data_IF_484336514477
#
_entry.id   IF_484336514477
#
_cell.length_a   1.000
_cell.length_b   1.000
_cell.length_c   1.000
_cell.angle_alpha   90.00
_cell.angle_beta   90.00
_cell.angle_gamma   90.00
#
_symmetry.space_group_name_H-M   'P 1'
#
loop_
_entity.id
_entity.type
_entity.pdbx_description
1 polymer ?
#
# COMPACT_ATOMS: atom_id res chain seq x y z
N UNK A 1 -15.26 -81.42 -16.44
CA UNK A 1 -13.73 -81.01 -16.68
C UNK A 1 -13.90 -79.47 -17.11
N UNK A 2 -13.73 -78.24 -16.50
CA UNK A 2 -12.57 -77.91 -15.24
C UNK A 2 -11.78 -77.70 -15.83
N UNK A 3 -11.22 -76.32 -16.83
CA UNK A 3 -10.41 -75.32 -17.36
C UNK A 3 -10.98 -73.77 -16.95
N UNK A 4 -10.63 -73.48 -15.73
CA UNK A 4 -9.36 -72.32 -15.49
C UNK A 4 -9.73 -71.02 -15.93
N UNK A 5 -10.52 -70.53 -14.99
CA UNK A 5 -10.46 -68.93 -15.30
C UNK A 5 -8.74 -68.04 -14.87
N UNK A 6 -8.35 -67.84 -16.29
CA UNK A 6 -6.49 -66.75 -15.72
C UNK A 6 -7.12 -65.58 -15.26
N UNK A 7 -7.13 -65.60 -13.81
CA UNK A 7 -6.94 -64.08 -13.06
C UNK A 7 -5.79 -63.51 -13.81
N UNK A 8 -6.48 -62.31 -14.82
CA UNK A 8 -5.08 -61.77 -14.81
C UNK A 8 -5.34 -60.44 -13.32
N UNK A 9 -4.82 -60.50 -12.69
CA UNK A 9 -4.79 -59.26 -11.40
C UNK A 9 -3.32 -59.06 -11.39
N UNK A 10 -2.09 -58.48 -12.43
CA UNK A 10 -1.28 -57.69 -12.24
C UNK A 10 -1.48 -56.72 -13.72
N UNK A 11 -0.76 -55.74 -13.12
CA UNK A 11 -1.11 -54.97 -14.69
C UNK A 11 -2.68 -54.15 -14.42
N UNK A 12 -2.79 -53.71 -13.49
CA UNK A 12 -3.22 -52.11 -12.94
C UNK A 12 -2.56 -51.66 -12.06
N UNK A 13 -1.39 -51.34 -11.75
CA UNK A 13 -0.15 -51.29 -11.00
C UNK A 13 0.71 -50.08 -12.26
N UNK A 14 0.21 -49.60 -13.03
CA UNK A 14 1.13 -48.32 -13.92
C UNK A 14 0.01 -47.03 -14.15
N UNK A 15 1.15 -45.93 -13.05
CA UNK A 15 0.98 -44.62 -13.20
C UNK A 15 -1.14 -43.95 -12.64
N UNK A 16 -1.14 -44.06 -11.74
CA UNK A 16 -1.32 -43.08 -10.72
C UNK A 16 -0.33 -42.19 -10.24
N UNK A 17 1.01 -41.93 -11.07
CA UNK A 17 1.22 -40.80 -11.02
C UNK A 17 0.05 -39.60 -11.05
N UNK A 18 -0.69 -39.09 -10.42
CA UNK A 18 -1.33 -37.71 -10.53
C UNK A 18 -0.54 -36.97 -9.95
N UNK A 19 0.64 -36.64 -11.15
CA UNK A 19 0.88 -35.29 -11.45
C UNK A 19 0.07 -34.43 -10.83
N UNK A 20 0.00 -34.09 -9.23
CA UNK A 20 -0.64 -32.77 -9.00
C UNK A 20 0.35 -31.74 -9.24
N UNK A 21 0.31 -31.35 -11.20
CA UNK A 21 0.71 -29.99 -11.34
C UNK A 21 0.02 -29.24 -10.80
N UNK A 22 0.34 -28.66 -9.30
CA UNK A 22 -0.30 -27.60 -8.69
C UNK A 22 -0.18 -26.47 -10.11
N UNK A 23 -0.93 -26.65 -10.77
CA UNK A 23 -1.06 -25.09 -12.34
C UNK A 23 -1.08 -23.79 -11.15
N UNK A 24 -0.13 -23.10 -11.96
CA UNK A 24 0.06 -21.89 -11.24
C UNK A 24 -0.97 -21.52 -12.30
N UNK A 25 -1.80 -20.65 -11.56
CA UNK A 25 -2.74 -18.94 -12.50
C UNK A 25 -1.78 -18.17 -12.77
N UNK A 26 -2.03 -17.71 -14.29
CA UNK A 26 -1.03 -17.47 -14.72
C UNK A 26 -2.47 -16.14 -15.32
N UNK A 27 -2.17 -14.71 -14.73
CA UNK A 27 -2.57 -13.65 -15.61
C UNK A 27 -2.03 -12.99 -16.35
N UNK A 28 -2.50 -13.25 -17.40
CA UNK A 28 -2.04 -12.88 -18.70
C UNK A 28 -2.54 -11.64 -19.30
N UNK A 29 -4.18 -11.40 -18.77
CA UNK A 29 -5.09 -10.61 -19.17
C UNK A 29 -5.69 -9.87 -17.61
N UNK A 30 -6.37 -8.99 -17.83
CA UNK A 30 -7.13 -7.91 -16.93
C UNK A 30 -8.28 -9.48 -16.62
N UNK A 31 -8.30 -9.59 -15.27
CA UNK A 31 -9.44 -10.42 -14.40
C UNK A 31 -9.72 -9.75 -12.97
N UNK A 32 -10.74 -10.34 -13.32
CA UNK A 32 -11.71 -10.42 -11.48
C UNK A 32 -12.35 -11.47 -11.53
N UNK A 33 -11.86 -11.41 -10.26
CA UNK A 33 -12.84 -12.93 -9.32
C UNK A 33 -13.04 -12.36 -8.50
N UNK A 34 -14.68 -12.60 -8.40
CA UNK A 34 -15.43 -11.87 -7.81
C UNK A 34 -15.97 -13.60 -7.03
N UNK A 35 -16.40 -13.17 -5.61
CA UNK A 35 -16.99 -13.99 -4.49
C UNK A 35 -15.94 -15.75 -4.62
N UNK A 36 -14.88 -15.34 -4.98
CA UNK A 36 -13.35 -16.40 -4.64
C UNK A 36 -12.89 -16.15 -2.90
N UNK A 37 -13.32 -17.00 -1.87
CA UNK A 37 -13.02 -16.68 -0.80
C UNK A 37 -11.22 -17.40 -0.62
N UNK A 38 -10.84 -17.84 -1.23
CA UNK A 38 -9.45 -18.96 -1.37
C UNK A 38 -9.20 -18.96 -2.53
N UNK A 39 -8.08 -18.48 -3.09
CA UNK A 39 -6.94 -19.16 -4.08
C UNK A 39 -5.82 -19.78 -3.40
N UNK A 40 -5.39 -21.05 -3.86
CA UNK A 40 -4.64 -21.95 -3.50
C UNK A 40 -3.62 -22.30 -4.23
N UNK A 41 -3.64 -21.79 -5.52
CA UNK A 41 -2.55 -21.95 -6.66
C UNK A 41 -1.49 -21.25 -6.48
N UNK A 42 -0.60 -21.58 -7.42
CA UNK A 42 0.89 -20.21 -7.57
C UNK A 42 0.35 -19.13 -8.44
N UNK A 43 0.37 -17.99 -7.83
CA UNK A 43 -0.05 -17.00 -8.89
C UNK A 43 0.80 -16.36 -9.52
N UNK A 44 1.19 -15.81 -10.94
CA UNK A 44 1.15 -15.37 -11.30
C UNK A 44 0.76 -14.04 -12.39
N UNK A 45 1.09 -12.59 -11.89
CA UNK A 45 0.44 -11.42 -12.38
C UNK A 45 1.45 -11.05 -13.79
N UNK A 46 1.01 -10.95 -15.06
CA UNK A 46 2.45 -10.21 -16.17
C UNK A 46 1.99 -9.01 -15.98
N UNK A 47 3.25 -8.59 -16.16
CA UNK A 47 3.47 -7.24 -16.22
C UNK A 47 2.53 -6.25 -17.26
N UNK A 48 1.51 -5.49 -17.25
CA UNK A 48 0.60 -4.73 -17.65
C UNK A 48 -0.64 -5.48 -17.74
N UNK A 49 -1.24 -6.03 -17.05
CA UNK A 49 -2.23 -6.89 -16.56
C UNK A 49 -2.66 -6.51 -15.31
N UNK A 50 -3.98 -7.00 -14.22
CA UNK A 50 -4.19 -6.62 -13.43
C UNK A 50 -5.43 -8.10 -12.49
N UNK A 51 -5.18 -8.35 -11.43
CA UNK A 51 -6.10 -9.22 -11.02
C UNK A 51 -6.30 -8.83 -9.83
N UNK A 52 -8.25 -8.41 -9.88
CA UNK A 52 -8.61 -8.10 -8.70
C UNK A 52 -9.40 -9.14 -8.04
N UNK A 53 -9.04 -9.64 -6.60
CA UNK A 53 -9.98 -10.41 -5.87
C UNK A 53 -10.71 -9.63 -4.82
N UNK A 54 -12.14 -9.80 -5.31
CA UNK A 54 -12.94 -8.94 -4.18
C UNK A 54 -14.54 -10.02 -3.73
N UNK A 55 -14.41 -10.27 -2.22
CA UNK A 55 -15.25 -11.18 -1.53
C UNK A 55 -15.58 -10.68 -0.01
N UNK A 56 -16.96 -11.05 0.19
CA UNK A 56 -17.33 -10.37 1.49
C UNK A 56 -18.01 -11.82 2.57
N UNK A 57 -17.10 -12.10 3.60
CA UNK A 57 -16.54 -11.22 4.84
C UNK A 57 -14.89 -11.59 4.85
N UNK A 58 -14.38 -12.57 3.79
CA UNK A 58 -12.89 -12.58 3.62
C UNK A 58 -12.31 -13.44 2.42
N UNK A 59 -11.01 -13.26 2.04
CA UNK A 59 -10.09 -13.53 1.30
C UNK A 59 -8.92 -14.21 1.90
N UNK A 60 -8.60 -16.13 1.48
CA UNK A 60 -6.92 -15.92 1.55
C UNK A 60 -7.27 -16.36 0.55
N UNK A 61 -5.65 -15.50 0.30
CA UNK A 61 -4.11 -16.00 -0.49
C UNK A 61 -3.27 -17.35 -0.13
N UNK A 62 -3.40 -18.04 -0.30
CA UNK A 62 -2.67 -19.55 0.23
C UNK A 62 -1.70 -20.11 -0.93
N UNK A 63 -0.93 -19.09 -1.45
CA UNK A 63 -0.36 -19.69 -2.96
C UNK A 63 1.27 -19.62 -2.05
N UNK A 64 1.50 -20.80 -2.77
CA UNK A 64 3.32 -21.26 -2.26
C UNK A 64 4.29 -19.62 -2.67
N UNK A 65 3.73 -19.39 -4.28
CA UNK A 65 4.96 -18.54 -4.68
C UNK A 65 3.51 -17.16 -5.25
N UNK A 66 3.87 -16.45 -4.85
CA UNK A 66 3.14 -15.31 -5.78
C UNK A 66 4.13 -14.11 -6.80
N UNK A 67 4.03 -13.85 -7.88
CA UNK A 67 4.78 -13.26 -8.82
C UNK A 67 4.09 -12.53 -9.35
N UNK A 68 3.96 -10.79 -8.74
CA UNK A 68 3.20 -10.09 -9.45
C UNK A 68 4.28 -9.14 -10.41
N UNK A 69 4.14 -9.29 -11.71
CA UNK A 69 4.84 -8.26 -12.09
C UNK A 69 3.90 -6.63 -12.99
N UNK A 70 2.66 -7.44 -12.47
CA UNK A 70 1.15 -6.22 -12.81
C UNK A 70 0.72 -5.52 -12.21
N UNK A 71 -0.49 -5.88 -11.34
CA UNK A 71 -1.29 -5.04 -10.26
C UNK A 71 -2.08 -6.26 -9.50
N UNK A 72 -1.92 -6.38 -8.91
CA UNK A 72 -2.65 -7.10 -7.83
C UNK A 72 -3.36 -6.75 -6.87
N UNK A 73 -4.75 -6.60 -6.86
CA UNK A 73 -6.14 -5.86 -6.38
C UNK A 73 -6.34 -6.49 -5.41
N UNK A 74 -6.87 -6.77 -3.73
CA UNK A 74 -7.21 -8.17 -2.85
C UNK A 74 -8.19 -6.66 -1.98
N UNK A 75 -9.48 -6.98 -2.15
CA UNK A 75 -10.26 -5.64 -0.71
C UNK A 75 -11.99 -6.53 -0.99
N UNK A 76 -12.68 -5.47 -1.07
CA UNK A 76 -14.16 -5.61 -1.01
C UNK A 76 -14.70 -4.98 -2.07
N UNK A 77 -15.75 -5.17 -2.64
CA UNK A 77 -16.56 -3.83 -3.26
C UNK A 77 -17.30 -3.52 -2.72
N UNK A 78 -17.53 -3.68 -1.51
CA UNK A 78 -18.97 -3.22 -0.49
C UNK A 78 -17.85 -1.70 -0.22
N UNK A 79 -18.84 -0.67 0.01
CA UNK A 79 -17.87 0.64 0.56
C UNK A 79 -18.68 0.92 1.90
N UNK A 80 -19.20 -0.31 2.58
CA UNK A 80 -19.59 -0.45 3.95
C UNK A 80 -19.00 -1.25 4.51
N UNK A 81 -18.79 -2.45 4.35
CA UNK A 81 -18.55 -3.68 4.94
C UNK A 81 -16.78 -3.87 4.58
N UNK A 82 -16.42 -4.22 5.85
CA UNK A 82 -14.99 -4.69 6.49
C UNK A 82 -14.51 -6.02 5.70
N UNK A 83 -13.79 -6.39 4.79
CA UNK A 83 -12.91 -7.38 4.75
C UNK A 83 -11.95 -8.18 5.39
N UNK A 84 -11.79 -9.28 6.13
CA UNK A 84 -10.61 -10.01 6.69
C UNK A 84 -10.01 -10.89 5.48
N UNK A 85 -8.54 -9.96 5.60
CA UNK A 85 -7.70 -10.90 4.75
C UNK A 85 -6.25 -11.15 4.87
N UNK A 86 -6.36 -12.68 4.48
CA UNK A 86 -4.97 -13.18 4.69
C UNK A 86 -4.31 -13.61 3.84
N UNK A 87 -2.89 -13.54 3.55
CA UNK A 87 -1.97 -13.31 2.31
C UNK A 87 -0.96 -14.18 3.24
N UNK A 88 -0.94 -15.66 2.79
CA UNK A 88 0.25 -16.79 3.13
C UNK A 88 1.00 -17.41 2.25
N UNK A 89 2.19 -17.64 2.63
CA UNK A 89 3.00 -18.36 1.22
C UNK A 89 4.37 -18.32 1.64
N UNK A 90 5.07 -19.05 0.77
CA UNK A 90 6.38 -19.05 0.71
C UNK A 90 7.28 -17.66 -0.02
N UNK A 91 6.75 -17.60 -0.95
CA UNK A 91 7.47 -16.25 -1.85
C UNK A 91 6.11 -15.20 -2.39
N UNK A 92 6.33 -14.50 -2.08
CA UNK A 92 6.28 -12.83 -2.49
C UNK A 92 6.82 -12.17 -3.28
N UNK A 93 7.05 -12.17 -4.29
CA UNK A 93 7.72 -11.18 -5.35
C UNK A 93 6.72 -9.83 -5.78
N UNK A 94 6.97 -9.02 -5.98
CA UNK A 94 6.48 -7.95 -6.27
C UNK A 94 6.90 -6.97 -6.75
N UNK A 95 7.02 -6.62 -8.24
CA UNK A 95 7.46 -5.65 -8.86
C UNK A 95 6.67 -4.61 -9.49
N UNK A 96 5.44 -5.12 -9.66
CA UNK A 96 4.11 -4.14 -10.04
C UNK A 96 3.78 -3.49 -8.89
N UNK A 97 2.03 -3.96 -8.79
CA UNK A 97 1.14 -3.09 -7.80
C UNK A 97 0.71 -3.81 -6.97
N UNK A 98 1.01 -4.22 -5.56
CA UNK A 98 0.23 -5.04 -4.71
C UNK A 98 -0.81 -4.22 -4.08
N UNK A 99 -1.98 -3.80 -4.28
CA UNK A 99 -2.85 -3.43 -3.24
C UNK A 99 -3.85 -4.29 -2.08
N UNK A 100 -3.80 -3.85 -0.73
CA UNK A 100 -4.29 -4.42 -0.04
C UNK A 100 -5.72 -3.65 0.91
N UNK A 101 -6.75 -3.51 0.08
CA UNK A 101 -7.56 -2.27 1.15
C UNK A 101 -8.67 -3.38 1.59
N UNK A 102 -9.00 -3.22 3.49
CA UNK A 102 -9.58 -4.49 3.53
C UNK A 102 -11.09 -3.64 3.92
N UNK A 103 -11.38 -2.03 3.04
CA UNK A 103 -12.46 -1.83 3.17
C UNK A 103 -12.65 -0.53 4.63
N UNK A 104 -14.11 -0.16 4.57
CA UNK A 104 -13.63 1.17 5.53
C UNK A 104 -13.62 0.48 6.63
N UNK A 105 -13.73 1.41 7.97
CA UNK A 105 -13.37 0.74 9.27
C UNK A 105 -14.27 0.00 9.87
N UNK A 106 -13.61 -1.15 10.37
CA UNK A 106 -14.12 -2.19 10.80
C UNK A 106 -13.39 -3.05 11.39
N UNK A 107 -13.87 -4.39 12.30
CA UNK A 107 -13.23 -5.38 12.72
C UNK A 107 -12.28 -6.27 12.09
N UNK A 108 -12.12 -6.43 10.58
CA UNK A 108 -11.68 -7.05 9.56
C UNK A 108 -10.29 -7.04 9.63
N UNK A 109 -9.24 -8.39 9.76
CA UNK A 109 -7.98 -7.84 9.86
C UNK A 109 -7.13 -8.37 8.44
N UNK A 110 -5.83 -7.89 8.13
CA UNK A 110 -5.00 -7.96 7.46
C UNK A 110 -3.87 -8.75 7.64
N UNK A 111 -3.78 -10.22 7.49
CA UNK A 111 -2.60 -10.53 8.03
C UNK A 111 -1.64 -11.72 7.08
N UNK A 112 -0.44 -10.91 6.19
CA UNK A 112 0.76 -11.60 5.51
C UNK A 112 1.71 -12.04 6.57
N UNK A 113 1.57 -13.10 5.75
CA UNK A 113 2.68 -14.33 6.55
C UNK A 113 3.36 -14.95 5.42
N UNK A 114 4.44 -14.55 5.33
CA UNK A 114 5.38 -14.91 3.80
C UNK A 114 6.37 -15.54 4.48
N UNK A 115 7.23 -16.35 4.24
CA UNK A 115 8.49 -16.72 4.01
C UNK A 115 9.74 -16.09 3.42
N UNK A 116 9.56 -15.64 2.57
CA UNK A 116 10.34 -14.33 1.51
C UNK A 116 9.48 -13.28 1.29
N UNK A 117 9.70 -12.43 1.22
CA UNK A 117 9.25 -10.96 0.84
C UNK A 117 9.96 -9.89 -0.19
N UNK A 118 10.27 -10.41 -0.90
CA UNK A 118 10.78 -9.14 -2.13
C UNK A 118 9.75 -8.28 -2.95
N UNK A 119 10.07 -7.05 -1.93
CA UNK A 119 9.04 -5.53 -3.05
C UNK A 119 10.48 -4.74 -3.83
N UNK A 120 10.08 -4.95 -4.76
CA UNK A 120 10.84 -3.69 -6.08
C UNK A 120 9.72 -2.49 -7.04
N UNK A 121 8.42 -3.27 -6.97
CA UNK A 121 7.28 -2.43 -6.95
C UNK A 121 6.46 -1.11 -5.85
N UNK A 122 5.33 -1.19 -5.60
CA UNK A 122 4.37 -0.86 -4.77
C UNK A 122 3.34 -1.54 -3.94
N UNK A 123 3.86 -1.90 -2.79
CA UNK A 123 3.04 -2.40 -1.94
C UNK A 123 2.46 -1.41 -1.16
N UNK A 124 0.67 -1.62 -0.96
CA UNK A 124 0.23 -0.43 -0.02
C UNK A 124 -0.60 -1.72 0.32
N UNK A 125 -0.43 -1.72 1.79
CA UNK A 125 -1.54 -2.00 2.88
C UNK A 125 -2.30 -0.94 3.58
N UNK A 126 -3.50 -1.23 3.68
CA UNK A 126 -4.52 -0.41 4.25
C UNK A 126 -4.78 -1.01 5.80
N UNK A 127 -4.75 -1.08 6.73
CA UNK A 127 -5.00 -1.75 7.80
C UNK A 127 -6.37 -1.09 8.61
N UNK A 128 -6.99 -2.01 9.25
CA UNK A 128 -8.24 -1.68 9.93
C UNK A 128 -7.96 -1.40 11.58
N UNK A 129 -7.28 -2.27 11.82
CA UNK A 129 -7.05 -3.01 13.54
C UNK A 129 -5.70 -2.87 13.90
N UNK A 130 -5.45 -2.87 15.57
CA UNK A 130 -4.29 -4.02 15.73
C UNK A 130 -3.72 -5.30 15.74
N UNK A 131 -4.30 -5.90 15.14
CA UNK A 131 -4.63 -7.11 14.69
C UNK A 131 -4.08 -7.53 13.33
N UNK A 132 -4.13 -6.38 12.71
CA UNK A 132 -2.95 -6.01 11.41
C UNK A 132 -1.53 -6.48 11.54
N UNK A 133 -0.60 -7.46 10.63
CA UNK A 133 0.60 -7.63 10.63
C UNK A 133 0.96 -8.07 9.33
N UNK A 134 2.47 -7.60 9.47
CA UNK A 134 2.96 -8.22 8.61
C UNK A 134 4.12 -9.21 8.82
N UNK A 135 4.37 -10.69 8.94
CA UNK A 135 5.41 -11.41 9.45
C UNK A 135 6.18 -11.75 7.86
N UNK A 136 7.39 -12.02 7.94
CA UNK A 136 8.25 -12.28 7.15
C UNK A 136 9.16 -13.88 7.79
N UNK A 137 9.62 -14.93 7.75
CA UNK A 137 10.50 -15.53 8.62
C UNK A 137 11.45 -15.74 7.80
N UNK A 138 11.97 -15.77 6.06
CA UNK A 138 13.41 -16.37 5.90
C UNK A 138 13.97 -14.87 5.28
N UNK A 139 13.81 -13.99 4.27
CA UNK A 139 14.01 -12.93 3.88
C UNK A 139 13.38 -11.86 3.53
N UNK A 140 13.70 -10.41 4.22
CA UNK A 140 13.00 -9.87 4.04
C UNK A 140 13.67 -8.18 2.85
N UNK A 141 13.59 -8.55 1.61
CA UNK A 141 14.05 -7.42 0.94
C UNK A 141 12.78 -6.41 0.37
N UNK A 142 13.14 -5.06 -0.05
CA UNK A 142 12.42 -3.87 -0.08
C UNK A 142 13.38 -2.95 -0.67
N UNK A 143 12.91 -2.55 -2.09
CA UNK A 143 14.05 -1.81 -3.40
C UNK A 143 13.14 -1.03 -3.71
N UNK A 144 11.81 -0.99 -3.68
CA UNK A 144 10.63 -0.39 -4.05
C UNK A 144 9.88 0.37 -3.18
N UNK A 145 8.81 0.52 -2.98
CA UNK A 145 7.97 1.61 -1.99
C UNK A 145 7.11 0.92 -0.97
N UNK A 146 7.03 1.14 0.06
CA UNK A 146 5.68 -0.19 0.84
C UNK A 146 5.12 1.11 1.40
N UNK A 147 4.17 1.32 1.44
CA UNK A 147 2.89 2.42 2.46
C UNK A 147 1.90 1.19 3.52
N UNK A 148 1.96 1.30 4.81
CA UNK A 148 1.26 0.60 5.84
C UNK A 148 0.29 1.54 6.35
N UNK A 149 -0.67 1.49 6.47
CA UNK A 149 -1.35 2.81 7.29
C UNK A 149 -3.32 2.56 7.24
N UNK A 150 -3.40 3.12 8.89
CA UNK A 150 -4.57 2.62 9.16
C UNK A 150 -5.75 3.90 8.71
N UNK A 151 -6.51 2.65 8.14
CA UNK A 151 -8.20 4.18 7.81
C UNK A 151 -8.59 4.67 8.92
N UNK A 152 -9.03 5.85 8.38
CA UNK A 152 -9.68 7.04 9.64
C UNK A 152 -9.53 7.19 10.64
N UNK A 153 -9.87 7.33 11.70
CA UNK A 153 -9.46 7.84 13.10
C UNK A 153 -8.95 6.58 14.11
N UNK A 154 -8.76 5.66 13.36
CA UNK A 154 -7.89 4.00 14.32
C UNK A 154 -7.08 4.01 14.42
N UNK A 155 -6.07 4.67 15.73
CA UNK A 155 -4.59 4.62 15.67
C UNK A 155 -4.77 3.45 16.48
N UNK A 156 -3.68 2.06 15.58
CA UNK A 156 -3.38 1.07 15.70
C UNK A 156 -1.88 1.11 16.24
N UNK A 157 -1.42 -0.31 16.87
CA UNK A 157 0.08 -1.16 16.57
C UNK A 157 -0.33 -2.16 15.64
N UNK A 158 0.77 -1.53 14.54
CA UNK A 158 1.21 -2.35 13.30
C UNK A 158 2.36 -3.00 13.75
N UNK A 159 2.22 -4.68 13.49
CA UNK A 159 3.03 -5.67 14.25
C UNK A 159 3.78 -5.89 12.77
N UNK A 160 4.87 -5.36 12.95
CA UNK A 160 5.92 -6.14 11.58
C UNK A 160 6.86 -7.02 12.66
N UNK A 161 6.93 -8.45 12.25
CA UNK A 161 7.72 -9.66 12.67
C UNK A 161 8.70 -9.90 10.98
N UNK A 162 9.45 -8.94 11.13
CA UNK A 162 11.01 -9.94 10.34
C UNK A 162 11.77 -10.79 10.57
N UNK A 163 12.32 -11.51 9.46
CA UNK A 163 13.62 -12.42 9.90
C UNK A 163 14.21 -12.01 10.81
N UNK A 164 14.83 -12.97 11.46
CA UNK A 164 15.78 -12.94 12.63
C UNK A 164 17.20 -12.14 12.34
N UNK A 165 17.29 -11.94 10.75
CA UNK A 165 18.46 -11.57 9.86
C UNK A 165 17.76 -10.13 9.91
N UNK A 166 16.69 -9.36 10.00
CA UNK A 166 16.12 -8.45 9.83
C UNK A 166 15.78 -7.76 8.56
N UNK A 167 15.39 -6.59 8.32
CA UNK A 167 15.06 -6.40 6.98
C UNK A 167 16.64 -5.94 5.94
N UNK A 168 16.30 -5.81 4.81
CA UNK A 168 17.20 -5.02 3.85
C UNK A 168 15.97 -3.49 3.05
N UNK A 169 16.11 -3.13 3.71
CA UNK A 169 15.31 -1.94 3.06
C UNK A 169 16.82 -0.72 2.10
N UNK A 170 16.31 -0.41 1.24
CA UNK A 170 17.44 0.58 0.45
C UNK A 170 16.03 0.85 -0.29
N UNK A 171 14.72 0.72 -0.28
CA UNK A 171 13.50 1.53 -0.95
C UNK A 171 13.07 2.32 0.36
N UNK A 172 11.81 2.93 0.15
CA UNK A 172 10.95 3.90 1.09
C UNK A 172 9.72 2.63 1.75
N UNK A 173 10.10 2.74 3.29
CA UNK A 173 8.55 2.11 3.97
C UNK A 173 7.98 3.27 4.43
N UNK A 174 6.98 3.96 4.22
CA UNK A 174 5.81 4.85 4.92
C UNK A 174 4.90 4.22 5.63
N UNK A 175 4.82 4.83 7.02
CA UNK A 175 3.86 4.61 7.91
C UNK A 175 2.49 6.26 8.19
N UNK A 176 1.65 5.54 8.15
CA UNK A 176 0.46 6.48 8.26
C UNK A 176 -0.58 6.05 9.18
N UNK A 177 -1.01 6.81 10.50
CA UNK A 177 -1.49 6.54 11.57
C UNK A 177 -1.07 4.85 12.45
N UNK A 178 0.07 5.21 12.50
CA UNK A 178 0.39 3.57 13.13
C UNK A 178 1.48 3.83 14.17
N UNK A 179 1.33 2.79 15.08
CA UNK A 179 2.62 3.06 16.12
C UNK A 179 3.46 1.75 15.60
N UNK A 180 4.67 2.24 15.25
CA UNK A 180 6.22 0.90 15.07
C UNK A 180 6.91 1.23 15.97
N UNK A 181 7.02 -0.11 16.03
CA UNK A 181 8.51 -0.37 16.97
C UNK A 181 9.49 -1.39 16.04
N UNK A 182 10.79 -0.69 15.98
CA UNK A 182 11.65 -1.13 15.07
C UNK A 182 12.52 -1.63 16.07
N UNK A 183 12.46 -3.27 16.67
CA UNK A 183 13.66 -3.76 17.54
C UNK A 183 14.55 -5.20 17.07
N UNK A 184 14.58 -4.68 15.45
CA UNK A 184 15.34 -5.73 14.76
C UNK A 184 16.47 -4.93 13.64
N UNK A 185 17.34 -5.77 13.47
CA UNK A 185 18.08 -4.70 12.20
C UNK A 185 17.31 -4.56 11.00
N UNK A 186 18.20 -3.28 10.54
CA UNK A 186 17.16 -2.77 9.16
C UNK A 186 18.57 -2.35 8.71
N UNK A 187 18.96 -2.95 7.05
CA UNK A 187 20.13 -2.30 6.62
C UNK A 187 19.92 -2.00 4.98
N UNK A 188 20.51 -1.29 4.61
CA UNK A 188 20.95 -1.16 2.69
C UNK A 188 20.82 0.19 2.84
N UNK A 189 20.83 1.35 3.83
CA UNK A 189 20.84 2.74 3.52
C UNK A 189 19.29 3.50 3.53
N UNK A 190 18.03 2.68 3.09
CA UNK A 190 16.64 3.12 2.97
C UNK A 190 16.17 4.06 3.13
N UNK A 191 14.19 4.43 3.38
CA UNK A 191 14.03 5.63 4.00
C UNK A 191 13.03 4.67 5.18
N UNK A 192 12.35 5.00 6.52
CA UNK A 192 11.41 4.91 7.04
C UNK A 192 10.32 6.49 7.01
N UNK A 193 9.17 6.08 6.57
CA UNK A 193 8.34 7.24 6.90
C UNK A 193 7.21 7.88 7.66
N UNK A 194 7.42 8.67 8.43
CA UNK A 194 6.22 8.68 9.50
C UNK A 194 5.61 9.98 9.06
N UNK A 195 4.10 10.04 8.39
CA UNK A 195 3.82 10.93 7.54
C UNK A 195 2.23 11.67 8.38
N UNK A 196 1.92 11.71 9.46
CA UNK A 196 1.27 12.06 9.89
C UNK A 196 1.18 12.32 11.54
N UNK A 197 0.26 13.22 12.00
CA UNK A 197 0.47 13.24 13.57
C UNK A 197 0.51 12.49 14.20
N UNK A 198 0.31 11.29 14.18
CA UNK A 198 -0.49 10.03 15.20
C UNK A 198 0.75 9.07 15.19
N UNK A 199 1.70 9.76 14.29
CA UNK A 199 2.80 8.22 13.87
C UNK A 199 3.82 8.17 15.11
N UNK A 200 3.65 7.16 15.73
CA UNK A 200 4.84 7.12 16.71
C UNK A 200 5.95 6.33 16.43
N UNK A 201 7.44 6.40 16.24
CA UNK A 201 8.46 5.01 16.27
C UNK A 201 8.93 4.83 17.57
N UNK A 202 9.16 4.06 17.57
CA UNK A 202 10.28 2.94 18.64
C UNK A 202 11.03 2.40 17.88
N UNK A 203 12.42 3.23 18.26
CA UNK A 203 13.60 2.80 17.68
C UNK A 203 14.83 2.29 18.53
N UNK A 204 14.79 0.50 18.35
CA UNK A 204 15.74 0.38 19.41
C UNK A 204 17.24 -0.07 18.84
N UNK A 205 18.04 1.10 19.24
CA UNK A 205 20.03 1.12 19.42
C UNK A 205 20.70 0.08 19.55
N UNK A 206 19.96 -1.34 20.27
CA UNK A 206 20.65 -2.39 19.85
C UNK A 206 20.52 -3.12 18.69
N UNK A 207 20.00 -2.48 17.87
CA UNK A 207 20.23 -3.50 16.45
C UNK A 207 20.61 -2.67 15.60
N UNK A 208 20.97 -2.64 14.47
CA UNK A 208 21.66 -1.95 13.56
C UNK A 208 20.53 -1.32 12.33
N UNK A 209 20.54 -0.20 12.79
CA UNK A 209 19.51 0.92 11.67
C UNK A 209 20.21 1.67 10.83
N UNK A 210 20.95 1.41 9.52
CA UNK A 210 21.31 1.58 8.89
C UNK A 210 19.88 2.11 7.76
N UNK A 211 19.15 3.39 8.64
CA UNK A 211 18.13 3.60 7.56
C UNK A 211 18.05 5.13 7.87
N UNK A 212 17.06 6.01 6.93
CA UNK A 212 16.93 7.73 7.65
C UNK A 212 15.76 7.56 7.85
N UNK A 213 15.11 7.61 9.44
CA UNK A 213 13.73 8.03 9.65
C UNK A 213 13.35 9.24 9.44
N UNK A 214 12.36 9.44 8.60
CA UNK A 214 11.67 10.90 8.22
C UNK A 214 10.73 11.21 8.95
N UNK A 215 11.00 12.02 9.81
CA UNK A 215 9.36 12.41 10.58
C UNK A 215 8.22 14.07 9.44
N UNK A 216 7.54 13.85 8.46
CA UNK A 216 6.91 14.51 7.97
C UNK A 216 5.45 14.88 8.71
N UNK A 217 5.20 15.12 9.66
CA UNK A 217 3.94 15.39 10.19
C UNK A 217 4.60 16.99 10.39
N UNK A 218 2.95 17.81 10.16
CA UNK A 218 3.14 19.00 10.76
C UNK A 218 2.49 19.83 12.35
N UNK A 219 2.61 18.69 13.05
CA UNK A 219 1.56 18.48 14.66
C UNK A 219 3.24 18.16 15.63
N UNK A 220 2.47 17.37 16.27
CA UNK A 220 3.33 17.23 17.24
C UNK A 220 4.20 15.45 16.68
N UNK A 221 5.49 15.69 17.16
CA UNK A 221 6.05 13.87 16.68
C UNK A 221 6.95 13.44 17.83
N UNK A 222 6.74 11.88 17.71
CA UNK A 222 7.18 11.68 18.89
C UNK A 222 8.22 10.26 18.64
N UNK A 223 9.18 10.15 18.75
CA UNK A 223 10.02 8.83 18.84
C UNK A 223 10.37 8.82 19.99
N UNK A 224 10.68 7.44 20.15
CA UNK A 224 11.04 6.72 21.46
C UNK A 224 12.12 6.00 21.01
N UNK A 225 13.05 6.60 21.95
CA UNK A 225 14.82 5.57 21.50
C UNK A 225 14.63 4.88 22.45
N UNK A 226 15.09 3.30 22.44
CA UNK A 226 15.09 2.04 22.97
C UNK A 226 16.90 1.62 23.22
N UNK A 227 16.95 0.52 23.92
CA UNK A 227 18.18 0.19 24.29
C UNK A 227 19.13 0.87 24.86
N UNK A 228 20.38 0.73 24.69
CA UNK A 228 21.95 0.78 25.06
C UNK A 228 22.55 2.07 24.55
N UNK A 229 22.25 2.28 23.35
CA UNK A 229 23.12 3.52 22.49
C UNK A 229 24.00 2.68 21.42
N UNK A 230 24.42 1.57 21.28
CA UNK A 230 25.15 1.29 20.09
C UNK A 230 25.31 1.62 19.18
N UNK A 231 23.91 1.75 18.50
CA UNK A 231 24.06 2.27 17.45
C UNK A 231 23.39 3.85 16.90
N UNK A 232 23.54 4.63 16.26
CA UNK A 232 23.14 5.59 16.08
C UNK A 232 22.13 6.19 15.34
N UNK A 233 20.87 6.38 15.32
CA UNK A 233 19.67 6.32 14.13
C UNK A 233 19.84 7.50 13.67
N UNK A 234 20.03 7.80 12.00
CA UNK A 234 19.65 8.77 11.65
C UNK A 234 18.01 9.48 11.65
N UNK A 235 17.73 10.47 11.88
CA UNK A 235 16.15 11.36 12.05
C UNK A 235 16.41 12.24 11.67
N UNK A 236 15.66 12.65 10.49
CA UNK A 236 15.57 13.57 9.96
C UNK A 236 13.64 14.17 9.90
N UNK A 237 13.74 15.85 9.61
CA UNK A 237 12.90 16.08 9.75
C UNK A 237 12.13 16.70 10.85
N UNK A 238 13.02 16.79 11.87
CA UNK A 238 13.20 17.49 13.29
C UNK A 238 12.77 18.97 13.14
N UNK A 239 11.80 19.33 14.22
CA UNK A 239 11.40 20.50 14.58
C UNK A 239 10.47 20.74 15.20
N UNK A 240 10.35 22.04 15.91
CA UNK A 240 9.86 22.70 17.15
C UNK A 240 8.85 21.93 17.97
N UNK A 241 8.05 20.92 16.94
CA UNK A 241 7.07 19.94 17.46
C UNK A 241 7.59 18.45 17.89
N UNK A 242 9.00 18.39 17.53
CA UNK A 242 9.52 17.10 17.64
C UNK A 242 9.88 16.39 18.97
N UNK A 243 9.44 15.13 19.75
CA UNK A 243 10.03 14.62 21.12
C UNK A 243 10.82 13.58 21.14
N UNK A 244 11.99 13.62 21.46
CA UNK A 244 12.64 12.69 21.63
C UNK A 244 12.24 12.27 22.82
N UNK A 245 11.30 10.90 23.18
CA UNK A 245 11.50 9.90 24.45
C UNK A 245 12.86 9.45 24.89
N UNK A 246 13.44 8.57 26.03
CA UNK A 246 14.07 7.97 26.21
C UNK A 246 13.99 7.03 26.94
N UNK A 247 14.02 5.40 26.22
CA UNK A 247 13.77 4.44 27.38
C UNK A 247 12.50 4.37 27.44
N UNK A 248 12.11 3.16 28.54
CA UNK A 248 10.60 2.90 29.39
C UNK A 248 10.37 4.41 30.72
N UNK A 249 9.54 4.15 31.43
CA UNK A 249 9.20 5.42 32.15
C UNK A 249 9.82 4.28 33.45
N UNK A 250 10.83 5.33 34.23
CA UNK A 250 11.50 4.69 35.73
C UNK A 250 10.61 5.66 36.62
N UNK A 251 10.48 5.65 37.83
CA UNK A 251 10.28 6.31 39.01
C UNK A 251 11.12 7.23 38.92
N UNK A 252 10.25 8.65 39.29
CA UNK A 252 11.07 9.98 39.18
C UNK A 252 12.46 10.16 40.17
N UNK A 253 13.53 10.48 39.61
CA UNK A 253 14.82 10.74 40.34
C UNK A 253 15.41 11.91 40.14
N UNK A 254 16.06 12.63 40.39
CA UNK A 254 16.54 13.66 40.19
C UNK A 254 17.64 13.30 38.31
N UNK A 255 18.17 12.43 38.53
CA UNK A 255 18.92 11.79 37.17
C UNK A 255 18.12 11.61 35.93
N UNK A 256 16.61 11.97 35.98
CA UNK A 256 15.41 11.49 35.04
C UNK A 256 15.35 12.78 33.74
N UNK A 257 16.59 13.93 34.52
CA UNK A 257 16.69 14.92 33.17
C UNK A 257 17.63 14.55 32.64
N UNK A 258 17.64 14.86 30.90
CA UNK A 258 18.53 14.83 30.36
C UNK A 258 19.60 15.95 30.48
N UNK A 259 21.13 15.55 30.14
CA UNK A 259 22.01 16.22 29.97
C UNK A 259 22.09 16.09 28.32
N UNK A 260 22.55 17.06 27.87
CA UNK A 260 22.49 17.48 26.14
C UNK A 260 23.76 18.36 25.79
N UNK A 261 24.11 17.79 24.51
CA UNK A 261 24.97 18.53 24.02
C UNK A 261 24.64 18.21 22.32
N UNK A 262 25.02 19.22 21.28
CA UNK A 262 24.80 19.29 19.94
C UNK A 262 25.99 19.23 19.31
N UNK A 263 26.41 18.45 18.44
CA UNK A 263 27.62 18.97 18.00
C UNK A 263 27.42 19.37 16.19
N UNK A 264 27.66 20.61 16.00
CA UNK A 264 26.92 20.93 14.88
C UNK A 264 27.26 21.44 13.96
N UNK A 265 28.53 20.46 13.79
CA UNK A 265 29.58 20.06 12.42
C UNK A 265 28.94 18.57 12.28
N UNK A 266 29.03 17.96 12.63
CA UNK A 266 28.50 16.59 13.06
C UNK A 266 27.10 16.04 13.02
N UNK A 267 25.99 17.08 13.17
CA UNK A 267 24.98 17.20 13.16
C UNK A 267 24.31 15.90 14.57
N UNK A 268 24.85 15.45 14.96
CA UNK A 268 25.00 14.54 16.37
C UNK A 268 24.66 15.18 17.36
N UNK A 269 23.27 14.85 18.26
CA UNK A 269 22.66 15.33 19.45
C UNK A 269 23.21 14.18 20.54
N UNK A 270 23.72 14.05 21.63
CA UNK A 270 24.08 13.57 22.70
C UNK A 270 23.37 14.04 23.55
N UNK A 271 22.68 12.82 24.54
CA UNK A 271 21.82 12.99 25.68
C UNK A 271 22.89 12.13 26.80
N UNK A 272 22.75 12.60 28.09
CA UNK A 272 23.51 11.24 28.90
C UNK A 272 22.26 11.75 30.10
N UNK A 273 21.41 10.63 30.68
CA UNK A 273 20.57 10.83 31.51
C UNK A 273 20.14 9.07 32.20
N UNK A 274 19.31 8.79 32.93
CA UNK A 274 19.54 7.06 33.70
C UNK A 274 19.29 5.79 32.38
N UNK A 275 19.01 6.17 31.42
CA UNK A 275 19.44 5.26 30.21
C UNK A 275 20.73 4.99 29.65
N UNK A 276 21.59 6.12 30.01
CA UNK A 276 23.25 6.00 29.64
C UNK A 276 23.04 7.41 28.54
N UNK A 277 24.01 6.85 28.13
CA UNK A 277 24.63 8.29 26.44
C UNK A 277 23.59 6.91 25.63
N UNK A 278 23.23 8.50 24.77
CA UNK A 278 22.26 8.10 23.78
C UNK A 278 22.94 9.20 23.01
N UNK A 279 22.92 8.93 21.37
CA UNK A 279 23.37 9.33 20.12
C UNK A 279 22.83 9.63 19.28
N UNK A 280 21.86 10.32 18.48
CA UNK A 280 21.03 10.73 17.45
C UNK A 280 21.58 11.47 16.29
N UNK A 281 21.55 10.95 15.05
CA UNK A 281 22.03 11.93 14.15
C UNK A 281 20.75 12.87 13.84
N UNK A 282 20.62 14.00 13.44
CA UNK A 282 19.68 15.05 13.59
C UNK A 282 19.92 15.96 12.41
N UNK A 283 21.28 15.79 11.87
CA UNK A 283 21.59 16.56 10.73
C UNK A 283 22.39 17.91 11.15
N UNK A 284 22.81 18.48 10.54
CA UNK A 284 23.68 20.09 10.73
C UNK A 284 22.24 21.42 10.92
N UNK A 285 23.29 22.14 11.68
CA UNK A 285 22.73 23.77 11.70
C UNK A 285 21.32 23.65 12.69
N UNK A 286 21.24 23.08 13.47
CA UNK A 286 20.40 23.23 14.48
C UNK A 286 21.29 24.47 15.34
N UNK A 287 20.58 25.32 16.57
CA UNK A 287 21.25 25.57 17.46
C UNK A 287 21.41 24.74 18.90
N UNK A 288 22.76 24.67 19.31
CA UNK A 288 22.61 24.04 20.36
C UNK A 288 21.84 24.29 22.01
N UNK A 289 21.30 25.83 21.88
CA UNK A 289 20.74 26.38 23.04
C UNK A 289 19.42 26.16 22.87
N UNK A 290 18.95 25.68 21.72
CA UNK A 290 17.49 25.64 21.18
C UNK A 290 16.74 24.30 21.71
N UNK A 291 17.79 23.23 22.31
CA UNK A 291 17.54 21.96 22.44
C UNK A 291 17.33 21.80 24.54
N UNK A 292 15.58 21.77 24.63
CA UNK A 292 14.86 21.72 26.03
C UNK A 292 15.03 20.38 26.63
N UNK A 293 15.58 19.75 27.96
CA UNK A 293 15.52 18.50 28.16
C UNK A 293 13.87 18.69 29.14
N UNK A 294 13.15 17.77 29.21
CA UNK A 294 11.86 17.68 29.77
C UNK A 294 11.84 16.38 30.54
N UNK A 295 10.85 15.88 31.42
CA UNK A 295 9.97 14.92 31.55
C UNK A 295 8.74 14.78 30.82
N UNK A 296 8.25 13.40 30.61
CA UNK A 296 6.64 13.06 30.00
C UNK A 296 6.25 11.80 31.54
N UNK A 297 5.21 12.23 31.63
CA UNK A 297 4.55 11.54 32.65
C UNK A 297 3.34 10.52 31.77
N UNK A 298 3.37 9.27 32.10
CA UNK A 298 2.31 8.16 31.76
C UNK A 298 1.46 8.21 32.61
N UNK A 299 0.38 8.07 32.30
CA UNK A 299 -1.28 7.56 32.98
C UNK A 299 -1.15 6.43 33.84
N UNK A 300 -0.07 5.23 33.43
CA UNK A 300 -0.33 4.09 34.27
C UNK A 300 0.67 4.82 35.58
N UNK A 301 1.54 5.39 35.91
CA UNK A 301 2.24 5.71 37.10
C UNK A 301 2.53 7.22 37.75
N UNK A 302 1.97 8.19 38.40
CA UNK A 302 1.90 9.29 38.61
C UNK A 302 3.49 9.77 39.03
N UNK A 303 3.92 8.72 39.58
CA UNK A 303 5.57 8.84 39.56
C UNK A 303 6.71 8.35 38.23
N UNK A 304 6.07 7.92 37.40
CA UNK A 304 7.27 7.21 36.70
C UNK A 304 7.09 7.87 35.51
N UNK A 305 8.28 8.77 34.84
CA UNK A 305 9.09 9.53 34.31
C UNK A 305 9.57 8.79 32.80
N UNK A 306 9.61 9.07 31.34
CA UNK A 306 10.38 9.07 30.69
C UNK A 306 11.17 10.57 30.45
N UNK A 307 12.29 10.40 30.46
CA UNK A 307 13.12 11.86 30.31
C UNK A 307 12.52 11.62 28.57
N UNK A 308 12.44 13.18 28.00
CA UNK A 308 12.28 14.04 26.67
C UNK A 308 13.48 14.94 26.55
N UNK A 309 13.95 15.06 25.12
CA UNK A 309 14.29 16.33 24.33
C UNK A 309 13.34 17.06 23.58
N UNK A 310 13.30 18.29 23.53
CA UNK A 310 12.32 18.99 22.31
C UNK A 310 13.36 20.05 21.82
N UNK A 311 12.90 20.47 20.73
CA UNK A 311 13.72 21.62 20.23
C UNK A 311 13.17 23.02 19.98
N UNK A 312 13.33 23.74 20.56
CA UNK A 312 12.72 25.28 20.29
C UNK A 312 13.51 26.50 19.50
N UNK A 313 14.14 26.09 19.40
CA UNK A 313 14.92 27.14 18.45
C UNK A 313 14.39 27.07 17.20
N UNK A 314 15.21 28.26 16.32
CA UNK A 314 14.99 28.06 15.10
C UNK A 314 15.27 26.46 13.98
N UNK A 315 14.05 26.45 13.15
CA UNK A 315 14.61 24.80 12.91
C UNK A 315 15.01 25.28 11.39
N UNK A 316 16.72 24.87 11.08
CA UNK A 316 17.02 24.97 9.57
C UNK A 316 16.34 24.21 8.49
N UNK A 317 16.60 25.12 7.37
CA UNK A 317 15.48 24.63 6.52
C UNK A 317 16.25 22.70 5.85
N UNK A 318 17.57 22.48 5.95
CA UNK A 318 17.81 20.98 5.51
C UNK A 318 17.44 20.54 6.62
N UNK A 319 16.82 20.66 7.88
CA UNK A 319 16.53 19.82 9.13
C UNK A 319 15.26 19.25 8.72
N UNK A 320 14.22 20.03 7.72
CA UNK A 320 13.03 20.20 6.92
C UNK A 320 12.83 19.07 5.95
N UNK A 321 13.98 19.46 5.23
CA UNK A 321 14.01 18.99 3.73
C UNK A 321 13.74 17.50 3.58
N UNK A 322 12.63 17.06 2.93
CA UNK A 322 12.68 15.41 2.75
C UNK A 322 14.17 14.77 2.28
N UNK A 323 14.50 14.00 2.80
CA UNK A 323 16.07 13.32 1.87
C UNK A 323 15.71 12.81 0.58
N UNK A 324 16.35 13.00 -0.15
CA UNK A 324 16.64 12.61 -1.50
C UNK A 324 16.36 10.80 -1.92
N UNK A 325 16.76 9.67 -0.26
CA UNK A 325 16.47 8.47 -0.29
C UNK A 325 15.11 8.47 0.02
N UNK A 326 14.11 9.53 0.51
CA UNK A 326 13.31 8.58 0.94
C UNK A 326 11.60 9.17 -0.25
N UNK A 327 11.84 8.11 -0.90
CA UNK A 327 10.95 8.49 -2.20
C UNK A 327 9.33 9.16 -1.71
N UNK A 328 8.89 9.67 -2.86
CA UNK A 328 7.14 10.26 -2.36
C UNK A 328 6.31 8.72 -2.58
N UNK A 329 5.21 8.91 -1.80
CA UNK A 329 4.45 8.36 -2.13
C UNK A 329 3.62 7.90 -3.53
N UNK A 330 3.94 7.00 -4.71
CA UNK A 330 3.34 6.89 -5.65
C UNK A 330 2.05 7.46 -6.23
N UNK A 331 1.91 8.24 -6.79
CA UNK A 331 0.58 9.05 -7.12
C UNK A 331 -0.62 7.60 -7.04
N UNK A 332 -1.83 8.50 -6.10
CA UNK A 332 -2.63 7.44 -5.62
C UNK A 332 -4.00 7.11 -6.76
N UNK A 333 -4.06 7.83 -7.81
CA UNK A 333 -4.24 7.59 -8.93
C UNK A 333 -4.03 5.97 -10.06
N UNK A 334 -3.04 5.72 -9.22
CA UNK A 334 -2.28 4.55 -9.66
C UNK A 334 -1.97 3.65 -8.40
N UNK A 335 -3.14 3.79 -7.37
CA UNK A 335 -3.22 2.80 -6.12
C UNK A 335 -5.07 2.69 -6.15
N UNK A 336 -5.73 2.88 -7.27
CA UNK A 336 -7.23 2.59 -7.41
C UNK A 336 -6.90 1.02 -8.45
N UNK A 337 -7.05 -0.26 -7.49
CA UNK A 337 -7.59 -0.91 -8.51
C UNK A 337 -8.75 -0.56 -9.33
N UNK A 338 -9.11 -1.02 -10.02
CA UNK A 338 -9.86 -0.01 -11.27
C UNK A 338 -11.17 -0.86 -10.74
N UNK A 339 -12.53 0.43 -10.15
CA UNK A 339 -13.49 0.19 -10.23
C UNK A 339 -14.53 -0.21 -11.04
N UNK A 340 -14.42 -1.74 -11.58
CA UNK A 340 -15.57 -1.50 -12.57
C UNK A 340 -16.97 -0.98 -12.37
N UNK A 341 -17.16 0.22 -12.88
CA UNK A 341 -18.39 0.56 -13.17
C UNK A 341 -18.90 -0.59 -13.95
N UNK A 342 -19.85 -1.68 -13.73
CA UNK A 342 -20.70 -2.83 -14.31
C UNK A 342 -22.11 -1.58 -14.94
N UNK A 343 -21.64 -1.08 -15.72
CA UNK A 343 -23.08 -0.28 -16.28
C UNK A 343 -23.11 -1.44 -17.57
N UNK A 344 -24.03 -2.12 -17.39
CA UNK A 344 -24.81 -3.03 -18.10
C UNK A 344 -24.40 -3.94 -19.12
N UNK A 345 -24.08 -5.13 -18.67
CA UNK A 345 -24.06 -6.50 -19.50
C UNK A 345 -24.84 -7.22 -18.75
N UNK A 346 -26.27 -7.36 -18.91
CA UNK A 346 -27.34 -8.19 -19.17
C UNK A 346 -26.64 -9.36 -19.48
N UNK A 347 -27.26 -10.03 -18.39
CA UNK A 347 -27.10 -11.80 -18.64
C UNK A 347 -26.54 -12.65 -19.64
N UNK A 348 -25.50 -13.26 -19.83
CA UNK A 348 -25.27 -14.82 -20.36
C UNK A 348 -25.06 -15.61 -19.26
N UNK A 349 -25.99 -16.11 -18.46
CA UNK A 349 -25.69 -17.46 -17.77
C UNK A 349 -25.38 -18.52 -19.05
N UNK A 350 -24.55 -18.85 -18.44
CA UNK A 350 -23.61 -20.45 -19.58
C UNK A 350 -24.45 -21.89 -19.12
N UNK A 351 -26.00 -22.04 -19.41
CA UNK A 351 -26.32 -23.26 -19.43
C UNK A 351 -26.21 -23.71 -20.65
N UNK A 352 -25.60 -24.93 -21.16
CA UNK A 352 -25.48 -25.78 -22.00
C UNK A 352 -26.52 -26.31 -22.36
N UNK A 353 -27.27 -26.75 -23.61
CA UNK A 353 -28.30 -27.02 -24.02
C UNK A 353 -28.00 -26.71 -25.88
N UNK A 354 -28.07 -28.09 -26.09
CA UNK A 354 -27.64 -28.44 -28.05
C UNK A 354 -29.11 -28.36 -28.17
N UNK A 355 -29.48 -27.87 -29.62
CA UNK A 355 -30.22 -28.23 -30.41
C UNK A 355 -31.04 -27.03 -31.39
N UNK A 356 -30.64 -27.46 -32.32
CA UNK A 356 -31.10 -27.13 -33.65
C UNK A 356 -32.18 -25.93 -34.74
N UNK A 357 -31.87 -25.30 -35.47
CA UNK A 357 -32.35 -24.89 -36.60
C UNK A 357 -32.11 -23.55 -36.96
N UNK A 358 -32.16 -23.60 -38.36
CA UNK A 358 -31.84 -22.45 -39.20
C UNK A 358 -33.34 -21.16 -39.22
N UNK A 359 -33.01 -20.23 -39.26
CA UNK A 359 -33.78 -19.33 -40.41
C UNK A 359 -33.37 -17.49 -40.23
N UNK A 360 -33.51 -17.30 -41.32
CA UNK A 360 -32.86 -16.06 -41.82
C UNK A 360 -33.77 -15.51 -43.09
N UNK A 361 -34.54 -14.39 -43.30
CA UNK A 361 -34.17 -12.97 -43.05
C UNK A 361 -35.51 -12.27 -42.40
N UNK A 362 -35.14 -11.38 -41.99
CA UNK A 362 -35.97 -9.86 -43.16
C UNK A 362 -35.92 -8.95 -42.34
N UNK A 363 -35.48 -7.78 -42.81
CA UNK A 363 -34.84 -6.27 -43.10
C UNK A 363 -35.84 -5.53 -41.96
N UNK A 364 -35.15 -4.14 -41.80
CA UNK A 364 -35.73 -2.76 -42.05
C UNK A 364 -36.62 -1.74 -40.66
N UNK A 365 -36.03 -1.10 -40.37
CA UNK A 365 -36.44 -0.06 -39.31
C UNK A 365 -35.65 0.77 -38.33
N UNK A 366 -35.31 1.67 -37.49
CA UNK A 366 -35.53 2.52 -37.84
C UNK A 366 -34.22 3.65 -37.06
N UNK A 367 -34.15 4.66 -37.00
CA UNK A 367 -33.14 5.92 -36.45
C UNK A 367 -34.48 6.43 -35.98
N UNK A 368 -33.73 6.18 -34.23
CA UNK A 368 -34.35 7.08 -33.25
C UNK A 368 -33.33 7.35 -32.40
N UNK A 369 -33.16 8.44 -31.45
CA UNK A 369 -32.82 8.90 -30.42
C UNK A 369 -30.95 9.00 -30.64
N UNK A 370 -30.76 10.27 -30.74
CA UNK A 370 -29.34 10.69 -30.12
C UNK A 370 -29.43 10.82 -28.40
N UNK A 371 -29.27 9.90 -27.63
CA UNK A 371 -28.98 10.05 -25.90
C UNK A 371 -28.05 10.64 -25.59
N UNK A 372 -28.27 12.05 -25.14
CA UNK A 372 -27.26 12.79 -24.28
C UNK A 372 -27.22 12.36 -23.17
N UNK A 373 -26.88 11.44 -22.60
CA UNK A 373 -26.66 11.35 -21.62
C UNK A 373 -26.16 12.05 -19.92
N UNK A 374 -26.62 13.43 -20.13
CA UNK A 374 -25.79 14.14 -18.91
C UNK A 374 -26.55 13.89 -17.43
N UNK A 375 -25.52 13.29 -16.97
CA UNK A 375 -25.50 13.14 -15.59
C UNK A 375 -24.67 13.86 -14.45
N UNK A 376 -25.77 15.28 -14.53
CA UNK A 376 -24.88 16.09 -13.79
C UNK A 376 -25.45 16.37 -11.87
N UNK A 377 -24.47 15.35 -11.24
CA UNK A 377 -25.12 15.46 -9.99
C UNK A 377 -24.69 16.64 -9.31
N UNK A 378 -25.65 17.43 -9.18
CA UNK A 378 -25.34 18.94 -8.20
C UNK A 378 -25.68 18.72 -6.64
N UNK A 379 -24.80 18.91 -5.77
CA UNK A 379 -25.25 18.37 -4.26
C UNK A 379 -25.47 19.99 -3.90
N UNK A 380 -27.01 19.80 -3.41
CA UNK A 380 -27.61 20.88 -3.10
C UNK A 380 -27.27 20.89 -1.16
N UNK A 381 -25.75 20.75 -0.43
CA UNK A 381 -26.06 21.71 0.22
C UNK A 381 -24.47 22.32 0.82
N UNK A 382 -24.69 24.03 1.89
CA UNK A 382 -24.02 24.51 2.07
C UNK A 382 -22.78 23.93 2.91
N UNK A 383 -21.72 23.41 2.87
CA UNK A 383 -20.29 23.43 3.48
C UNK A 383 -19.10 23.57 2.69
N UNK A 384 -18.07 24.75 3.38
CA UNK A 384 -17.19 24.72 2.82
C UNK A 384 -16.45 23.77 3.26
N UNK A 385 -16.19 22.62 2.37
CA UNK A 385 -15.02 21.96 1.87
C UNK A 385 -14.83 21.35 0.58
N UNK A 386 -13.38 21.40 -0.09
CA UNK A 386 -13.05 21.34 -1.09
C UNK A 386 -14.22 19.77 -2.25
N UNK A 387 -14.89 20.44 -2.63
CA UNK A 387 -15.68 19.59 -4.06
C UNK A 387 -15.01 19.37 -4.92
N UNK A 388 -14.60 17.96 -5.49
CA UNK A 388 -13.92 18.16 -6.98
C UNK A 388 -15.52 17.17 -7.77
N UNK A 389 -15.58 17.89 -8.96
CA UNK A 389 -16.17 17.53 -10.04
C UNK A 389 -15.87 16.86 -11.07
N UNK A 390 -16.10 15.42 -11.17
CA UNK A 390 -15.83 15.27 -12.51
C UNK A 390 -16.97 14.64 -13.43
N UNK A 391 -16.66 15.37 -14.86
CA UNK A 391 -18.06 14.87 -15.20
C UNK A 391 -17.46 13.79 -16.73
N UNK A 392 -18.20 12.97 -17.10
CA UNK A 392 -18.23 12.53 -18.20
C UNK A 392 -19.24 12.52 -19.43
N UNK A 393 -18.60 12.88 -20.67
CA UNK A 393 -19.50 13.29 -21.70
C UNK A 393 -19.01 11.96 -22.98
N UNK A 394 -20.39 11.12 -23.51
CA UNK A 394 -20.44 10.46 -24.25
C UNK A 394 -20.99 10.78 -25.17
N UNK A 395 -20.60 10.97 -26.37
CA UNK A 395 -21.13 11.34 -27.83
C UNK A 395 -20.63 9.93 -28.37
N UNK A 396 -21.71 9.36 -28.89
CA UNK A 396 -22.20 7.65 -29.86
C UNK A 396 -22.58 8.84 -31.18
N UNK A 397 -21.72 8.38 -32.20
CA UNK A 397 -22.35 8.36 -33.89
C UNK A 397 -22.05 7.06 -34.80
N UNK A 398 -22.59 6.49 -35.96
CA UNK A 398 -22.49 5.59 -36.74
C UNK A 398 -21.52 5.05 -36.85
N UNK A 399 -20.17 6.17 -36.41
CA UNK A 399 -18.83 5.40 -37.19
C UNK A 399 -17.80 6.10 -36.15
N UNK A 400 -18.27 6.52 -34.60
CA UNK A 400 -17.31 7.47 -34.45
C UNK A 400 -18.09 7.41 -32.70
N UNK A 401 -16.88 7.45 -31.71
CA UNK A 401 -17.37 6.91 -30.35
C UNK A 401 -16.13 8.05 -29.64
N UNK A 402 -16.72 9.06 -28.99
CA UNK A 402 -16.58 10.60 -28.29
C UNK A 402 -16.02 10.08 -26.63
N UNK A 403 -15.35 10.18 -26.29
CA UNK A 403 -15.47 10.58 -24.57
C UNK A 403 -14.56 11.43 -24.60
N UNK A 404 -15.60 12.37 -23.32
CA UNK A 404 -14.38 13.43 -22.76
C UNK A 404 -14.40 13.74 -21.04
N UNK A 405 -13.06 13.51 -20.80
CA UNK A 405 -13.92 13.64 -19.11
C UNK A 405 -12.70 14.59 -18.68
N UNK A 406 -13.99 15.60 -18.02
CA UNK A 406 -13.30 16.57 -17.68
C UNK A 406 -13.43 16.37 -15.52
N UNK A 407 -12.10 16.93 -15.19
CA UNK A 407 -11.79 17.23 -13.91
C UNK A 407 -11.58 18.76 -13.32
N UNK A 408 -12.38 19.04 -12.49
CA UNK A 408 -12.52 20.43 -11.78
C UNK A 408 -12.40 20.60 -10.73
N UNK A 409 -11.56 21.51 -10.22
CA UNK A 409 -11.87 22.14 -8.70
C UNK A 409 -12.02 23.65 -8.86
N UNK A 410 -12.63 24.21 -7.86
CA UNK A 410 -13.34 25.54 -8.04
C UNK A 410 -12.87 26.47 -9.42
N UNK A 411 -13.55 26.48 -9.97
CA UNK A 411 -13.76 27.48 -11.26
C UNK A 411 -12.55 27.16 -12.49
N UNK A 412 -11.49 26.36 -11.81
CA UNK A 412 -10.64 26.12 -13.29
C UNK A 412 -10.79 24.72 -12.97
N UNK A 413 -10.59 24.22 -14.46
CA UNK A 413 -10.39 22.68 -15.36
C UNK A 413 -9.34 22.24 -15.07
N UNK A 414 -9.20 21.41 -14.24
CA UNK A 414 -7.57 20.45 -13.95
C UNK A 414 -7.48 19.65 -15.40
N UNK A 415 -8.11 18.85 -15.41
CA UNK A 415 -7.71 18.29 -16.89
C UNK A 415 -9.06 17.96 -17.56
N UNK A 416 -8.73 17.96 -18.77
CA UNK A 416 -9.64 17.71 -19.70
C UNK A 416 -8.82 16.43 -21.00
N UNK A 417 -9.65 15.46 -20.83
CA UNK A 417 -9.00 14.57 -22.02
C UNK A 417 -10.17 13.72 -22.62
N UNK A 418 -9.89 14.19 -23.84
CA UNK A 418 -11.02 13.45 -24.85
C UNK A 418 -10.34 12.18 -25.67
N UNK A 419 -10.65 11.12 -25.41
CA UNK A 419 -10.72 9.77 -26.32
C UNK A 419 -11.49 9.94 -27.53
N UNK A 420 -11.07 9.45 -28.97
CA UNK A 420 -11.86 9.20 -30.01
C UNK A 420 -11.59 8.17 -30.41
N UNK A 421 -12.70 7.20 -31.01
CA UNK A 421 -12.11 6.04 -31.42
C UNK A 421 -13.14 5.82 -32.54
N UNK A 422 -12.57 5.56 -34.05
CA UNK A 422 -13.32 5.84 -35.71
C UNK A 422 -13.41 4.04 -35.92
N UNK A 423 -14.57 3.76 -35.87
CA UNK A 423 -14.22 1.99 -36.50
C UNK A 423 -14.31 2.15 -38.12
N UNK A 424 -13.11 1.49 -38.53
CA UNK A 424 -12.61 1.81 -39.82
C UNK A 424 -12.91 0.55 -40.75
N UNK A 425 -13.89 0.36 -41.45
CA UNK A 425 -14.57 -0.39 -42.27
C UNK A 425 -14.00 -1.38 -42.95
N UNK A 426 -12.49 -0.91 -43.34
CA UNK A 426 -11.96 -1.84 -43.87
C UNK A 426 -10.03 -1.46 -43.62
N UNK A 427 -9.23 -2.30 -43.06
CA UNK A 427 -8.12 -2.50 -43.03
C UNK A 427 -7.64 -2.60 -44.41
N UNK A 428 -6.65 -2.15 -45.32
CA UNK A 428 -6.37 -2.43 -46.24
C UNK A 428 -4.84 -2.08 -45.66
N UNK A 429 -4.09 -2.77 -46.36
CA UNK A 429 -2.11 -3.37 -45.72
C UNK A 429 -1.72 -1.81 -45.62
N UNK A 430 -0.80 -1.71 -44.42
CA UNK A 430 0.17 -0.80 -44.19
C UNK A 430 -0.17 0.25 -43.76
N UNK A 431 -0.10 1.43 -42.63
CA UNK A 431 0.12 2.40 -42.33
C UNK A 431 -0.36 2.33 -40.41
N UNK A 432 0.25 2.38 -39.30
CA UNK A 432 -0.17 2.46 -38.31
C UNK A 432 0.47 3.50 -37.60
N UNK A 433 -0.09 4.67 -38.19
CA UNK A 433 -0.14 6.35 -37.19
C UNK A 433 -0.90 6.29 -36.47
N UNK A 434 -0.56 5.88 -35.10
CA UNK A 434 -1.87 6.32 -34.04
C UNK A 434 -0.94 8.15 -33.65
N UNK A 435 -2.37 8.97 -33.94
CA UNK A 435 -2.04 10.08 -33.38
C UNK A 435 -2.53 10.56 -32.22
N UNK A 436 -1.63 10.74 -30.94
CA UNK A 436 -2.21 11.10 -29.53
C UNK A 436 -1.99 12.50 -30.33
N UNK A 437 -2.66 12.97 -30.12
CA UNK A 437 -3.04 14.90 -30.05
C UNK A 437 -3.52 15.32 -28.56
N UNK A 438 -2.03 15.37 -27.73
CA UNK A 438 -2.54 16.36 -26.50
C UNK A 438 -2.78 17.71 -26.58
N UNK A 439 -3.66 18.63 -26.78
CA UNK A 439 -3.72 19.32 -26.23
C UNK A 439 -3.57 20.48 -25.04
N UNK A 440 -2.94 21.20 -24.65
CA UNK A 440 -2.92 21.73 -23.30
C UNK A 440 -3.38 22.91 -23.72
N UNK A 441 -4.40 23.25 -22.93
CA UNK A 441 -5.09 24.84 -23.10
C UNK A 441 -4.51 26.11 -21.63
N UNK A 442 -3.99 26.53 -22.01
CA UNK A 442 -3.89 27.10 -20.54
C UNK A 442 -4.78 28.92 -21.18
N UNK A 443 -4.83 29.07 -20.25
CA UNK A 443 -5.35 30.56 -19.76
C UNK A 443 -4.68 31.21 -18.71
#
# INVERSE_FOLDING_TARGET
MLMKSIVIRYIIGVLFQIITSIAALEISENTVIDNLATVTDDLTIDRGSYLLVTYDPSVSINSNNIVNNGNLCIGTASTTDSISINIAGSSLNNKGKLIIDNGPIGTASTLIKLATLTNSGYLRGRLNDGSDGLTVTDSFINTGYIWLGYSGNVFGSFTINPPNTGIQNSGTISFTDSNVTINFPVTGGGCMVGSTSRDTFAVNTDYSIDQTIYLTSTTTKSITILGSGKYIPVIRGVDAKTTFQFGRQVRKSNNTKSVISYNTTSGILTTWNVYGIMKLDIGTGYDATGFISGQVISGSCSTCYAPIISYSGIVPTAGTSRPSICDIEPDRTMALCPLIISSSSSALSSSYAQSSSSLVPSSSYLLSSLETSSTVLIPTSSSLSQQHTASKTIVMSSSQCVITETAMEYFSTLYNTTYSYITVATINEETTDTYITTSFSSK
#
